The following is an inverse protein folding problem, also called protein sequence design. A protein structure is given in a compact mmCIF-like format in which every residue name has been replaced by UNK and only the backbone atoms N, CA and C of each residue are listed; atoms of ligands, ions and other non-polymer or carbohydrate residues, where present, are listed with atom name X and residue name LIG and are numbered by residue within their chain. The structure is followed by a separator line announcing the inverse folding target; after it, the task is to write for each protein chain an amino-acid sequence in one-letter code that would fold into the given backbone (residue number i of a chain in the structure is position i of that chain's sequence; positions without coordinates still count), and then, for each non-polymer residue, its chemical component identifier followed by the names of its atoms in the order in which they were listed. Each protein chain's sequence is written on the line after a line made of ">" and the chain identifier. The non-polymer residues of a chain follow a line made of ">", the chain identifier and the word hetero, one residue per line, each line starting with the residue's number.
data_IF_089296035605
#
_entry.id   IF_089296035605
#
_cell.length_a   1.000
_cell.length_b   1.000
_cell.length_c   1.000
_cell.angle_alpha   90.00
_cell.angle_beta   90.00
_cell.angle_gamma   90.00
#
_symmetry.space_group_name_H-M   'P 1'
#
loop_
_entity.id
_entity.type
_entity.pdbx_description
1 polymer ?
#
# COMPACT_ATOMS: atom_id res chain seq x y z
N UNK A 1 3.22 -3.16 -44.54
CA UNK A 1 3.26 -3.62 -43.35
C UNK A 1 4.19 -2.48 -42.45
N UNK A 2 3.42 -1.85 -41.54
CA UNK A 2 3.80 -1.00 -40.81
C UNK A 2 4.23 -1.33 -39.66
N UNK A 3 5.65 -1.52 -39.17
CA UNK A 3 6.22 -1.75 -38.22
C UNK A 3 6.14 -1.91 -37.04
N UNK A 4 6.21 -2.85 -35.85
CA UNK A 4 5.64 -2.82 -34.59
C UNK A 4 6.10 -1.53 -33.57
N UNK A 5 4.89 -0.66 -33.44
CA UNK A 5 4.91 -0.24 -32.52
C UNK A 5 4.78 -1.16 -31.03
N UNK A 6 6.18 -1.77 -30.51
CA UNK A 6 6.14 -2.32 -29.04
C UNK A 6 5.57 -1.53 -28.49
N UNK A 7 4.09 -1.84 -27.85
CA UNK A 7 3.39 -0.96 -26.87
C UNK A 7 4.37 -1.17 -25.70
N UNK A 8 5.16 -0.27 -25.25
CA UNK A 8 6.05 -0.46 -23.74
C UNK A 8 4.49 -1.13 -22.74
N UNK A 9 4.35 -2.69 -22.51
CA UNK A 9 4.02 -2.09 -21.40
C UNK A 9 4.06 -2.12 -20.16
N UNK A 10 3.33 -0.81 -19.52
CA UNK A 10 3.19 0.05 -18.54
C UNK A 10 4.11 -1.18 -17.38
N UNK A 11 4.86 -0.45 -16.48
CA UNK A 11 5.54 -1.29 -15.60
C UNK A 11 4.57 -2.18 -14.40
N UNK A 12 3.93 -1.99 -14.76
CA UNK A 12 3.04 -3.05 -13.68
C UNK A 12 3.73 -4.58 -13.40
N UNK A 13 4.22 -5.07 -14.06
CA UNK A 13 4.91 -6.28 -13.31
C UNK A 13 5.64 -6.00 -12.55
N UNK A 14 6.46 -5.28 -12.95
CA UNK A 14 7.77 -4.65 -12.20
C UNK A 14 7.13 -4.03 -10.18
N UNK A 15 6.04 -3.30 -10.51
CA UNK A 15 5.52 -3.16 -9.34
C UNK A 15 5.03 -4.08 -8.68
N UNK A 16 4.57 -5.06 -9.45
CA UNK A 16 3.78 -6.44 -8.50
C UNK A 16 5.00 -7.19 -8.18
N UNK A 17 5.88 -7.11 -9.11
CA UNK A 17 7.42 -7.75 -7.99
C UNK A 17 7.83 -7.07 -6.90
N UNK A 18 7.95 -5.54 -6.98
CA UNK A 18 8.45 -5.32 -5.90
C UNK A 18 7.31 -5.32 -4.68
N UNK A 19 5.74 -5.34 -4.66
CA UNK A 19 4.79 -5.36 -3.92
C UNK A 19 4.82 -6.91 -3.09
N UNK A 20 5.73 -7.97 -4.13
CA UNK A 20 5.84 -9.64 -3.82
C UNK A 20 6.55 -9.61 -3.04
N UNK A 21 7.95 -8.72 -3.47
CA UNK A 21 9.22 -8.62 -2.68
C UNK A 21 9.13 -8.04 -1.04
N UNK A 22 7.59 -6.73 -1.33
CA UNK A 22 7.72 -6.18 0.02
C UNK A 22 7.05 -7.05 0.89
N UNK A 23 5.68 -7.78 0.54
CA UNK A 23 4.69 -8.71 1.48
C UNK A 23 5.84 -9.71 2.01
N UNK A 24 7.00 -10.48 1.13
CA UNK A 24 7.40 -11.26 1.39
C UNK A 24 8.11 -10.92 2.67
N UNK A 25 9.01 -9.50 2.82
CA UNK A 25 9.86 -8.83 3.30
C UNK A 25 9.19 -8.85 4.98
N UNK A 26 8.00 -8.36 4.99
CA UNK A 26 6.96 -7.85 5.87
C UNK A 26 6.54 -9.06 6.86
N UNK A 27 6.30 -10.43 6.07
CA UNK A 27 6.18 -11.90 6.64
C UNK A 27 7.57 -12.42 7.76
N UNK A 28 8.87 -11.69 6.71
CA UNK A 28 9.94 -12.44 7.69
C UNK A 28 9.99 -11.19 8.38
N UNK A 29 10.02 -10.06 8.22
CA UNK A 29 9.84 -9.09 9.83
C UNK A 29 9.06 -9.40 10.87
N UNK A 30 7.79 -9.80 10.80
CA UNK A 30 6.79 -10.17 11.20
C UNK A 30 7.48 -11.49 12.75
N UNK A 31 8.17 -12.35 11.69
CA UNK A 31 8.90 -13.51 12.46
C UNK A 31 9.85 -12.62 13.13
N UNK A 32 10.42 -12.05 13.21
CA UNK A 32 11.60 -11.63 14.46
C UNK A 32 11.23 -11.12 15.45
N UNK A 33 10.85 -12.23 16.42
CA UNK A 33 10.70 -12.22 17.71
C UNK A 33 11.50 -11.25 18.62
N UNK A 34 13.07 -10.84 18.52
CA UNK A 34 13.95 -10.42 18.92
C UNK A 34 13.63 -8.65 19.15
N UNK A 35 12.59 -8.22 18.59
CA UNK A 35 12.75 -6.87 18.40
C UNK A 35 10.82 -7.11 19.92
N UNK A 36 11.08 -5.36 20.24
CA UNK A 36 9.94 -5.06 20.66
C UNK A 36 8.82 -4.88 20.33
N UNK A 37 7.53 -5.06 20.48
CA UNK A 37 6.51 -5.19 19.86
C UNK A 37 5.66 -3.96 19.26
N UNK A 38 6.28 -2.80 20.13
CA UNK A 38 6.58 -1.61 19.69
C UNK A 38 7.11 -1.06 18.37
N UNK A 39 7.94 -1.52 18.17
CA UNK A 39 9.10 -1.52 16.88
C UNK A 39 8.60 -2.49 15.79
N UNK A 40 8.10 -3.54 16.21
CA UNK A 40 8.00 -4.39 15.26
C UNK A 40 6.47 -3.52 14.54
N UNK A 41 5.49 -3.09 15.15
CA UNK A 41 3.81 -2.54 14.97
C UNK A 41 4.81 -1.24 13.85
N UNK A 42 5.53 -0.35 14.29
CA UNK A 42 5.78 0.55 14.12
C UNK A 42 6.56 0.38 12.62
N UNK A 43 7.09 -0.44 12.44
CA UNK A 43 8.00 -1.30 11.29
C UNK A 43 6.77 -1.77 10.19
N UNK A 44 6.31 -2.54 10.75
CA UNK A 44 4.93 -3.07 9.74
C UNK A 44 3.88 -2.00 9.26
N UNK A 45 3.85 -0.88 10.21
CA UNK A 45 3.07 0.25 9.56
C UNK A 45 2.96 0.72 8.03
N UNK A 46 4.77 1.26 8.23
CA UNK A 46 5.91 2.18 7.71
C UNK A 46 5.46 1.25 6.36
N UNK A 47 6.01 -0.17 6.06
CA UNK A 47 5.85 -1.04 5.22
C UNK A 47 4.52 -1.00 4.42
N UNK A 48 3.07 -0.90 5.13
CA UNK A 48 1.89 -1.16 5.14
C UNK A 48 1.65 0.16 4.41
N UNK A 49 1.29 1.92 4.44
CA UNK A 49 2.08 2.77 3.68
C UNK A 49 2.42 2.70 2.78
N UNK A 50 3.78 2.38 2.59
CA UNK A 50 4.38 2.02 1.26
C UNK A 50 3.89 1.18 0.34
N UNK A 51 3.29 -0.17 0.48
CA UNK A 51 2.32 -0.50 -0.39
C UNK A 51 1.28 0.11 -0.57
N UNK A 52 0.47 0.59 0.35
CA UNK A 52 -1.03 1.32 -0.24
C UNK A 52 0.19 2.75 -1.00
N UNK A 53 0.56 3.64 -1.15
CA UNK A 53 1.38 4.50 -2.62
C UNK A 53 1.66 3.71 -3.18
N UNK A 54 2.24 2.65 -3.74
CA UNK A 54 2.66 1.92 -4.48
C UNK A 54 1.54 1.54 -5.47
N UNK A 55 0.37 0.93 -4.63
CA UNK A 55 -0.72 0.64 -5.22
C UNK A 55 -1.65 2.14 -6.00
N UNK A 56 -1.30 2.84 -5.15
CA UNK A 56 -2.28 4.40 -5.37
C UNK A 56 -1.95 4.56 -6.73
N UNK A 57 -0.37 4.76 -6.59
CA UNK A 57 0.19 5.91 -8.07
C UNK A 57 0.27 4.67 -8.92
N UNK A 58 0.27 3.37 -9.28
CA UNK A 58 0.82 2.65 -9.98
C UNK A 58 -0.56 1.41 -10.58
N UNK A 59 -1.12 1.34 -9.47
CA UNK A 59 -2.65 0.16 -9.77
C UNK A 59 -3.48 0.97 -10.15
N UNK A 60 -3.89 2.08 -9.17
CA UNK A 60 -5.14 2.68 -8.89
C UNK A 60 -5.02 3.95 -9.85
N UNK A 61 -4.05 4.27 -11.23
CA UNK A 61 -3.83 4.77 -12.13
C UNK A 61 -3.96 6.56 -11.62
N UNK A 62 -3.99 6.97 -10.20
CA UNK A 62 -4.46 8.33 -9.79
C UNK A 62 -3.02 9.19 -10.10
N UNK A 63 -1.72 8.99 -10.46
CA UNK A 63 -0.51 9.42 -11.22
C UNK A 63 -0.99 10.39 -12.53
N UNK A 64 -1.84 9.38 -13.09
CA UNK A 64 -2.69 10.76 -14.50
C UNK A 64 -3.36 10.38 -14.77
N UNK A 65 -4.14 10.30 -13.44
CA UNK A 65 -5.76 11.10 -13.60
C UNK A 65 -6.01 11.88 -12.99
N UNK A 66 -7.31 13.05 -12.90
CA UNK A 66 -7.50 14.17 -12.20
C UNK A 66 -7.82 13.95 -11.07
N UNK A 67 -7.81 15.42 -9.93
CA UNK A 67 -7.48 15.05 -8.34
C UNK A 67 -9.21 14.90 -7.76
N UNK A 68 -10.05 14.60 -8.64
CA UNK A 68 -11.16 13.91 -8.09
C UNK A 68 -11.30 12.18 -7.92
N UNK A 69 -10.49 12.02 -8.45
CA UNK A 69 -10.50 10.53 -7.98
C UNK A 69 -9.57 10.00 -6.90
N UNK A 70 -8.83 10.97 -6.40
CA UNK A 70 -7.94 10.95 -4.93
C UNK A 70 -9.11 11.36 -3.92
N UNK A 71 -10.36 12.35 -3.80
CA UNK A 71 -11.33 11.97 -3.39
C UNK A 71 -11.65 11.05 -3.02
N UNK A 72 -12.08 10.15 -3.92
CA UNK A 72 -13.19 9.04 -3.81
C UNK A 72 -12.22 7.82 -2.98
N UNK A 73 -11.03 7.77 -3.20
CA UNK A 73 -9.86 6.98 -2.57
C UNK A 73 -10.06 7.32 -1.21
N UNK A 74 -9.86 8.70 -0.76
CA UNK A 74 -9.82 9.15 0.54
C UNK A 74 -11.29 9.27 1.26
N UNK A 75 -12.45 8.13 0.85
CA UNK A 75 -13.83 8.36 1.73
C UNK A 75 -13.30 7.11 2.63
N UNK A 76 -13.07 6.18 2.43
CA UNK A 76 -12.85 4.66 3.65
C UNK A 76 -11.79 5.82 5.07
N UNK A 77 -11.01 6.32 4.74
CA UNK A 77 -9.57 6.61 5.34
C UNK A 77 -10.79 7.06 6.89
N UNK A 78 -11.83 8.39 7.01
CA UNK A 78 -12.58 8.99 7.81
C UNK A 78 -13.13 7.11 8.51
N UNK A 79 -13.76 6.48 7.96
CA UNK A 79 -14.41 5.61 8.29
C UNK A 79 -13.20 4.78 9.30
N UNK A 80 -12.40 4.39 8.67
CA UNK A 80 -11.17 3.34 9.33
C UNK A 80 -10.69 4.60 10.23
N UNK A 81 -10.57 5.31 10.82
CA UNK A 81 -10.20 6.52 12.14
C UNK A 81 -11.42 6.45 13.34
N UNK A 82 -12.34 6.34 12.61
CA UNK A 82 -13.70 6.23 13.44
C UNK A 82 -13.77 4.41 13.99
N UNK A 83 -13.54 3.50 13.39
CA UNK A 83 -13.37 2.13 13.73
C UNK A 83 -12.14 2.17 14.68
N UNK A 84 -10.74 2.78 14.75
CA UNK A 84 -9.62 2.72 15.46
C UNK A 84 -10.21 3.25 16.81
N UNK A 85 -10.91 4.28 16.85
CA UNK A 85 -11.22 5.17 18.09
C UNK A 85 -12.20 4.16 18.22
N UNK A 86 -13.44 3.69 17.84
CA UNK A 86 -13.99 3.03 18.96
C UNK A 86 -13.25 1.83 19.39
N UNK A 87 -12.51 1.00 18.51
CA UNK A 87 -11.73 -0.20 19.38
C UNK A 87 -10.76 -0.15 20.38
N UNK A 88 -10.49 1.34 20.20
CA UNK A 88 -9.60 1.86 21.07
C UNK A 88 -10.28 2.04 22.63
N UNK A 89 -11.63 2.86 22.14
CA UNK A 89 -12.21 3.09 23.56
C UNK A 89 -13.05 1.76 23.78
N UNK A 90 -13.23 0.36 23.07
CA UNK A 90 -13.27 -0.86 23.91
C UNK A 90 -12.36 -1.51 24.94
N UNK A 91 -11.12 -0.72 24.24
CA UNK A 91 -9.84 -1.94 25.12
C UNK A 91 -9.32 -1.24 26.56
N UNK A 92 -9.47 -0.04 26.47
CA UNK A 92 -9.16 0.65 27.21
C UNK A 92 -10.52 1.24 28.95
#
# INVERSE_FOLDING_TARGET
>A
MSTGEAHKPAPYMLVWLALFLLTMAEVGYAFITAIPKLWLAIGLIVMAFYKAWLVAVYYMHLKWEPKRLWLMVSIPIPLIMILIFVVLNEIF
#
